data_IF_701448404177
#
_entry.id   IF_701448404177
#
_cell.length_a   1.000
_cell.length_b   1.000
_cell.length_c   1.000
_cell.angle_alpha   90.00
_cell.angle_beta   90.00
_cell.angle_gamma   90.00
#
_symmetry.space_group_name_H-M   'P 1'
#
loop_
_entity.id
_entity.type
_entity.pdbx_description
1 polymer ?
#
# COMPACT_ATOMS: atom_id res chain seq x y z
N UNK A 1 43.32 -7.00 -47.49
CA UNK A 1 42.76 -6.89 -46.54
C UNK A 1 42.34 -6.13 -45.21
N UNK A 2 41.33 -5.45 -44.88
CA UNK A 2 40.93 -4.17 -43.80
C UNK A 2 41.72 -5.39 -42.24
N UNK A 3 42.22 -5.14 -41.76
CA UNK A 3 42.05 -6.02 -40.13
C UNK A 3 41.25 -4.67 -39.31
N UNK A 4 40.19 -5.72 -38.85
CA UNK A 4 39.32 -5.13 -37.87
C UNK A 4 39.81 -5.50 -36.53
N UNK A 5 40.10 -4.24 -35.42
CA UNK A 5 40.65 -4.17 -34.19
C UNK A 5 39.49 -4.90 -32.97
N UNK A 6 39.75 -6.23 -32.93
CA UNK A 6 38.97 -6.45 -31.71
C UNK A 6 39.62 -5.89 -30.66
N UNK A 7 38.30 -6.01 -28.92
CA UNK A 7 38.45 -5.10 -27.99
C UNK A 7 38.25 -5.89 -26.87
N UNK A 8 39.13 -6.39 -26.07
CA UNK A 8 38.93 -7.04 -24.66
C UNK A 8 37.74 -6.65 -23.66
N UNK A 9 36.71 -7.02 -23.32
CA UNK A 9 35.89 -5.95 -22.36
C UNK A 9 36.55 -5.09 -21.13
N UNK A 10 38.36 -5.30 -20.84
CA UNK A 10 39.02 -4.41 -20.00
C UNK A 10 39.07 -2.81 -20.67
N UNK A 11 39.26 -3.45 -22.09
CA UNK A 11 40.03 -2.16 -22.73
C UNK A 11 38.42 -1.63 -23.86
N UNK A 12 37.65 -2.22 -23.62
CA UNK A 12 36.35 -1.58 -23.71
C UNK A 12 35.83 -0.59 -23.33
N UNK A 13 35.93 -0.88 -21.72
CA UNK A 13 35.23 0.31 -20.83
C UNK A 13 36.63 1.12 -20.54
N UNK A 14 37.68 1.29 -20.79
CA UNK A 14 38.86 2.49 -21.19
C UNK A 14 37.76 3.32 -22.48
N UNK A 15 38.03 3.14 -23.27
CA UNK A 15 37.25 3.12 -24.88
C UNK A 15 36.34 3.85 -24.85
N UNK A 16 35.18 3.34 -23.71
CA UNK A 16 33.88 4.30 -23.96
C UNK A 16 34.01 5.68 -22.91
N UNK A 17 34.94 5.44 -21.36
CA UNK A 17 35.47 6.58 -20.74
C UNK A 17 36.06 7.83 -21.35
N UNK A 18 36.85 6.90 -22.10
CA UNK A 18 37.37 8.35 -23.49
C UNK A 18 36.29 8.80 -24.58
N UNK A 19 35.69 7.91 -24.85
CA UNK A 19 34.32 8.76 -25.81
C UNK A 19 33.45 9.54 -25.37
N UNK A 20 32.87 9.20 -24.00
CA UNK A 20 31.82 9.56 -23.25
C UNK A 20 32.68 10.34 -22.17
N UNK A 21 33.63 10.68 -21.92
CA UNK A 21 34.64 11.55 -20.99
C UNK A 21 33.99 12.88 -20.79
N UNK A 22 33.59 13.62 -21.32
CA UNK A 22 32.15 15.21 -21.58
C UNK A 22 31.08 14.70 -21.03
N UNK A 23 30.61 13.88 -20.72
CA UNK A 23 29.13 13.07 -20.51
C UNK A 23 28.85 12.90 -19.45
N UNK A 24 27.54 13.69 -19.02
CA UNK A 24 27.30 13.16 -17.73
C UNK A 24 26.43 11.81 -17.25
N UNK A 25 27.70 10.51 -17.70
CA UNK A 25 27.15 9.39 -17.62
C UNK A 25 28.36 8.58 -16.18
N UNK A 26 27.37 7.94 -15.56
CA UNK A 26 27.91 7.21 -14.47
C UNK A 26 28.87 6.03 -14.81
N UNK A 27 30.41 6.30 -14.67
CA UNK A 27 31.22 5.02 -14.26
C UNK A 27 30.97 3.56 -14.57
N UNK A 28 29.62 3.23 -13.38
CA UNK A 28 29.08 2.03 -13.21
C UNK A 28 28.42 1.64 -14.40
N UNK A 29 27.48 2.67 -14.98
CA UNK A 29 26.55 2.22 -16.23
C UNK A 29 27.35 2.11 -17.50
N UNK A 30 28.87 3.12 -17.30
CA UNK A 30 29.88 2.72 -18.61
C UNK A 30 29.86 1.35 -18.69
N UNK A 31 30.82 1.04 -17.42
CA UNK A 31 31.46 -0.22 -16.73
C UNK A 31 30.46 -1.62 -17.15
N UNK A 32 29.35 -1.55 -16.89
CA UNK A 32 28.46 -2.57 -17.03
C UNK A 32 27.97 -2.96 -18.82
N UNK A 33 27.72 -1.86 -19.39
CA UNK A 33 27.63 -1.57 -20.97
C UNK A 33 28.88 -1.97 -21.78
N UNK A 34 30.02 -1.93 -20.91
CA UNK A 34 31.21 -2.10 -22.05
C UNK A 34 31.56 -3.53 -22.22
N UNK A 35 31.25 -4.62 -20.86
CA UNK A 35 30.91 -5.76 -20.76
C UNK A 35 30.47 -6.80 -22.10
N UNK A 36 29.35 -5.74 -22.94
CA UNK A 36 28.89 -6.31 -23.96
C UNK A 36 29.49 -5.92 -25.69
N UNK A 37 29.89 -4.61 -25.71
CA UNK A 37 30.70 -4.12 -26.42
C UNK A 37 31.87 -4.78 -26.86
N UNK A 38 31.96 -6.01 -27.06
CA UNK A 38 33.43 -6.88 -27.90
C UNK A 38 34.23 -6.06 -29.15
N UNK A 39 33.15 -5.55 -29.77
CA UNK A 39 34.56 -4.70 -31.18
C UNK A 39 33.88 -3.10 -31.54
N UNK A 40 34.89 -2.64 -31.34
CA UNK A 40 34.99 -1.54 -32.02
C UNK A 40 34.13 -0.89 -33.27
N UNK A 41 33.86 -1.44 -34.01
CA UNK A 41 32.73 -0.98 -34.76
C UNK A 41 31.35 -0.30 -33.93
N UNK A 42 30.94 -1.56 -33.34
CA UNK A 42 29.94 -1.22 -32.43
C UNK A 42 29.93 0.02 -31.77
N UNK A 43 31.10 -0.19 -30.55
CA UNK A 43 31.37 1.24 -30.43
C UNK A 43 31.47 2.51 -31.06
N UNK A 44 31.91 2.85 -32.07
CA UNK A 44 32.16 3.90 -33.09
C UNK A 44 30.77 4.07 -33.20
N UNK A 45 29.83 3.04 -33.90
CA UNK A 45 28.66 3.45 -34.19
C UNK A 45 27.89 3.94 -33.34
N UNK A 46 27.81 2.98 -31.30
CA UNK A 46 26.68 4.25 -30.65
C UNK A 46 27.15 5.28 -30.60
N UNK A 47 28.66 6.09 -30.17
CA UNK A 47 29.07 7.13 -29.98
C UNK A 47 28.71 8.27 -31.03
N UNK A 48 28.67 7.77 -32.47
CA UNK A 48 28.33 8.47 -33.36
C UNK A 48 27.41 8.89 -33.62
N UNK A 49 26.06 7.31 -33.22
CA UNK A 49 24.97 8.10 -33.13
C UNK A 49 24.34 9.11 -31.87
N UNK A 50 24.91 9.02 -30.92
CA UNK A 50 24.66 9.31 -29.68
C UNK A 50 25.07 10.64 -30.03
N UNK A 51 26.08 11.54 -30.40
CA UNK A 51 26.46 12.92 -30.80
C UNK A 51 25.78 13.10 -31.76
N UNK A 52 25.36 12.66 -32.80
CA UNK A 52 24.08 13.14 -33.83
C UNK A 52 22.62 13.01 -32.73
N UNK A 53 22.16 12.39 -32.04
CA UNK A 53 21.02 12.75 -31.75
C UNK A 53 21.40 13.33 -30.14
N UNK A 54 22.58 13.79 -29.41
CA UNK A 54 22.46 14.57 -28.54
C UNK A 54 22.27 16.31 -29.26
N UNK A 55 22.92 16.52 -30.40
CA UNK A 55 22.89 17.89 -31.22
C UNK A 55 21.56 17.98 -31.57
N UNK A 56 20.68 16.77 -31.47
CA UNK A 56 19.37 17.26 -32.43
C UNK A 56 18.10 17.55 -30.95
N UNK A 57 18.89 16.81 -29.96
CA UNK A 57 17.58 16.71 -28.94
C UNK A 57 18.18 18.09 -28.09
N UNK A 58 19.38 18.54 -28.08
CA UNK A 58 19.65 19.72 -27.72
C UNK A 58 19.70 19.64 -25.99
N UNK A 59 19.67 20.79 -25.28
CA UNK A 59 19.64 20.34 -23.96
C UNK A 59 18.15 20.38 -23.06
N UNK A 60 17.83 19.01 -23.34
CA UNK A 60 16.45 19.15 -22.85
C UNK A 60 17.04 18.41 -21.59
N UNK A 61 15.54 18.99 -20.46
CA UNK A 61 15.85 18.26 -19.54
C UNK A 61 15.02 17.22 -19.56
N UNK A 62 14.38 16.52 -20.39
CA UNK A 62 13.77 15.24 -19.99
C UNK A 62 14.56 14.37 -20.35
N UNK A 63 15.69 14.29 -20.85
CA UNK A 63 16.91 12.99 -21.52
C UNK A 63 18.29 13.32 -20.56
N UNK A 64 18.28 12.44 -20.02
CA UNK A 64 20.15 12.36 -19.09
C UNK A 64 20.78 11.48 -20.42
N UNK A 65 22.32 12.07 -20.16
CA UNK A 65 23.09 11.62 -21.30
C UNK A 65 22.92 9.80 -21.02
N UNK A 66 22.66 9.23 -19.73
CA UNK A 66 22.52 7.73 -19.86
C UNK A 66 21.43 7.39 -20.29
N UNK A 67 20.26 8.20 -20.41
CA UNK A 67 18.86 7.88 -20.96
C UNK A 67 19.12 7.59 -22.58
N UNK A 68 19.79 8.90 -22.48
CA UNK A 68 20.16 8.97 -24.92
C UNK A 68 21.23 7.40 -24.84
N UNK A 69 22.22 7.05 -24.36
CA UNK A 69 23.21 6.48 -24.84
C UNK A 69 22.19 4.99 -24.70
N UNK A 70 21.39 4.88 -23.24
CA UNK A 70 21.23 3.42 -23.10
C UNK A 70 19.63 3.44 -24.59
N UNK A 71 19.00 4.32 -24.87
CA UNK A 71 18.62 3.90 -25.93
C UNK A 71 18.94 4.24 -27.68
N UNK A 72 20.15 4.47 -27.49
CA UNK A 72 20.83 4.35 -28.63
C UNK A 72 21.61 2.86 -29.08
N UNK A 73 22.17 2.39 -27.43
CA UNK A 73 22.96 1.19 -27.52
C UNK A 73 21.52 -0.01 -27.64
N UNK A 74 20.31 0.44 -27.22
CA UNK A 74 19.47 -0.64 -27.55
C UNK A 74 19.35 -0.75 -28.69
N UNK A 75 18.92 0.30 -29.49
CA UNK A 75 18.93 0.45 -31.22
C UNK A 75 19.63 -0.56 -31.98
N UNK A 76 21.07 -0.41 -31.16
CA UNK A 76 22.22 -0.89 -31.61
C UNK A 76 22.37 -2.67 -31.62
N UNK A 77 21.86 -2.92 -30.73
CA UNK A 77 22.10 -4.16 -30.09
C UNK A 77 20.58 -5.17 -30.91
N UNK A 78 19.51 -4.31 -30.76
CA UNK A 78 17.93 -4.69 -31.01
C UNK A 78 17.14 -3.84 -31.75
N UNK A 79 18.06 -3.96 -33.35
CA UNK A 79 17.24 -2.96 -34.28
C UNK A 79 15.77 -3.78 -34.86
N UNK A 80 15.79 -5.17 -34.40
CA UNK A 80 14.50 -5.65 -34.79
C UNK A 80 13.35 -5.10 -33.42
N UNK A 81 13.85 -5.18 -32.41
CA UNK A 81 12.57 -4.84 -31.46
C UNK A 81 12.47 -3.29 -31.23
N UNK A 82 13.54 -2.48 -31.63
CA UNK A 82 13.61 -1.47 -31.82
C UNK A 82 12.38 -0.86 -32.74
N UNK A 83 12.49 -1.74 -33.83
CA UNK A 83 11.72 -0.77 -35.16
C UNK A 83 10.29 -1.60 -35.01
N UNK A 84 10.20 -2.49 -33.95
CA UNK A 84 8.65 -3.39 -33.52
C UNK A 84 7.94 -2.04 -32.48
N UNK A 85 8.97 -1.46 -31.95
CA UNK A 85 8.54 -0.29 -30.78
C UNK A 85 7.98 0.73 -31.43
N UNK A 86 8.21 1.09 -32.36
CA UNK A 86 7.66 2.21 -33.29
C UNK A 86 5.85 1.76 -33.51
N UNK A 87 5.88 0.65 -33.78
CA UNK A 87 4.25 0.13 -33.72
C UNK A 87 3.37 -0.12 -32.59
N UNK A 88 4.14 -0.11 -31.83
CA UNK A 88 3.56 -0.58 -30.86
C UNK A 88 3.63 -2.18 -30.46
N UNK A 89 4.89 -2.20 -30.93
CA UNK A 89 5.30 -4.34 -30.70
C UNK A 89 6.46 -4.19 -30.15
N UNK A 90 6.84 -5.89 -29.87
CA UNK A 90 7.72 -6.03 -29.29
C UNK A 90 8.36 -6.36 -27.84
N UNK A 91 9.35 -6.57 -27.46
CA UNK A 91 9.40 -7.08 -25.90
C UNK A 91 9.57 -6.02 -25.04
N UNK A 92 10.74 -4.24 -25.63
CA UNK A 92 10.42 -3.31 -25.11
C UNK A 92 8.76 -2.95 -25.02
N UNK A 93 7.80 -2.37 -25.83
CA UNK A 93 6.82 -2.30 -25.78
C UNK A 93 5.68 -3.10 -24.91
N UNK A 94 6.42 -4.35 -24.95
CA UNK A 94 5.13 -5.23 -23.85
C UNK A 94 5.81 -4.73 -22.44
N UNK A 95 6.94 -4.66 -22.00
CA UNK A 95 7.35 -4.05 -20.76
C UNK A 95 6.70 -2.72 -20.46
N UNK A 96 6.64 -1.80 -20.70
CA UNK A 96 5.59 -0.61 -20.68
C UNK A 96 4.26 -0.42 -20.73
N UNK A 97 3.46 -1.95 -21.49
CA UNK A 97 2.24 -1.79 -21.52
C UNK A 97 1.73 -2.51 -20.47
N UNK A 98 2.63 -3.63 -19.84
CA UNK A 98 2.32 -4.13 -18.81
C UNK A 98 2.77 -3.72 -17.33
N UNK A 99 3.64 -1.96 -17.20
CA UNK A 99 3.87 -1.32 -15.92
C UNK A 99 2.44 -1.45 -15.09
N UNK A 100 1.48 -0.47 -15.90
CA UNK A 100 0.48 -0.44 -15.55
C UNK A 100 -0.21 -1.63 -14.25
N UNK A 101 0.05 -2.75 -15.49
CA UNK A 101 -0.97 -4.15 -14.55
C UNK A 101 -0.23 -4.29 -13.25
N UNK A 102 1.12 -4.39 -13.27
CA UNK A 102 2.04 -4.89 -12.18
C UNK A 102 2.09 -3.76 -11.22
N UNK A 103 2.07 -2.43 -11.25
CA UNK A 103 1.73 -1.42 -9.86
C UNK A 103 0.47 -1.81 -9.98
N UNK A 104 -0.72 -1.99 -9.86
CA UNK A 104 -1.86 -2.73 -9.82
C UNK A 104 -2.07 -4.07 -9.32
N UNK A 105 -1.22 -4.89 -9.39
CA UNK A 105 -0.97 -6.18 -8.72
C UNK A 105 -0.09 -6.01 -7.46
N UNK A 106 1.04 -5.15 -7.45
CA UNK A 106 1.62 -4.58 -6.39
C UNK A 106 0.57 -4.02 -5.35
N UNK A 107 0.26 -3.30 -5.92
CA UNK A 107 -0.72 -2.09 -4.63
C UNK A 107 -2.20 -2.89 -4.08
N UNK A 108 -2.34 -4.29 -5.06
CA UNK A 108 -3.71 -4.16 -4.81
C UNK A 108 -3.82 -5.02 -3.27
N UNK A 109 -2.74 -5.59 -2.32
CA UNK A 109 -2.79 -5.68 -0.78
C UNK A 109 -3.25 -4.63 -0.19
N UNK A 110 -2.42 -2.86 -0.67
CA UNK A 110 -2.19 -1.72 0.00
C UNK A 110 -4.16 -1.68 -0.30
N UNK A 111 -4.59 -1.38 -1.30
CA UNK A 111 -5.54 -1.09 -1.13
C UNK A 111 -6.72 -2.05 -0.53
N UNK A 112 -6.83 -3.36 -0.99
CA UNK A 112 -7.65 -3.91 -0.01
C UNK A 112 -7.74 -3.48 1.47
N UNK A 113 -6.52 -3.57 1.87
CA UNK A 113 -6.12 -2.90 3.34
C UNK A 113 -6.59 -1.50 3.49
N UNK A 114 -6.35 -0.91 3.07
CA UNK A 114 -7.00 0.71 2.79
C UNK A 114 -8.69 0.18 2.91
N UNK A 115 -9.88 -0.10 1.64
CA UNK A 115 -10.68 -0.51 1.91
C UNK A 115 -11.68 -1.01 3.37
N UNK A 116 -10.90 -1.95 3.72
CA UNK A 116 -10.92 -2.69 5.11
C UNK A 116 -10.87 -1.46 6.21
N UNK A 117 -9.95 -0.79 6.31
CA UNK A 117 -10.12 0.26 7.35
C UNK A 117 -11.35 1.46 6.93
N UNK A 118 -11.49 1.60 5.90
CA UNK A 118 -12.56 2.40 5.57
C UNK A 118 -13.93 1.93 6.05
N UNK A 119 -14.13 0.81 5.51
CA UNK A 119 -15.47 0.13 6.03
C UNK A 119 -15.29 0.12 7.89
N UNK A 120 -14.25 -0.70 8.35
CA UNK A 120 -13.98 -0.40 9.76
C UNK A 120 -14.54 1.03 10.12
N UNK A 121 -14.11 2.16 9.73
CA UNK A 121 -14.26 3.21 10.31
C UNK A 121 -15.95 4.12 9.79
N UNK A 122 -15.87 3.57 8.90
CA UNK A 122 -17.88 3.89 8.50
C UNK A 122 -18.86 3.44 9.69
N UNK A 123 -18.23 1.49 9.49
CA UNK A 123 -19.17 1.07 10.82
C UNK A 123 -19.20 1.73 11.95
N UNK A 124 -17.88 2.04 12.51
CA UNK A 124 -17.75 2.71 14.10
C UNK A 124 -18.39 3.88 14.05
N UNK A 125 -18.62 4.69 12.60
CA UNK A 125 -19.14 6.36 13.00
C UNK A 125 -20.46 6.29 12.84
N UNK A 126 -21.08 4.82 11.94
CA UNK A 126 -22.65 4.45 12.19
C UNK A 126 -22.78 3.82 13.41
N UNK A 127 -22.48 2.77 14.45
CA UNK A 127 -22.20 2.86 15.42
C UNK A 127 -22.47 4.06 16.46
N UNK A 128 -21.50 4.85 16.40
CA UNK A 128 -21.39 6.32 17.43
C UNK A 128 -22.56 6.89 17.18
N UNK A 129 -22.94 7.37 16.32
CA UNK A 129 -24.00 7.90 15.53
C UNK A 129 -25.67 7.30 16.10
N UNK A 130 -25.60 5.87 16.10
CA UNK A 130 -26.83 5.19 17.16
C UNK A 130 -26.55 5.67 18.22
N UNK A 131 -25.52 5.26 18.76
CA UNK A 131 -25.51 5.28 20.25
C UNK A 131 -25.92 6.70 21.25
N UNK A 132 -27.06 6.55 22.16
CA UNK A 132 -27.28 7.70 22.54
C UNK A 132 -26.71 8.43 23.88
N UNK A 133 -26.09 7.35 24.15
CA UNK A 133 -25.27 7.69 25.75
C UNK A 133 -23.76 7.70 25.60
N UNK A 134 -23.92 8.82 26.41
CA UNK A 134 -22.23 8.93 25.68
C UNK A 134 -21.22 8.28 26.95
N UNK A 135 -21.74 8.12 27.81
CA UNK A 135 -20.88 7.38 29.39
C UNK A 135 -21.47 6.15 29.67
N UNK A 136 -20.46 5.16 30.26
CA UNK A 136 -20.90 3.86 30.66
C UNK A 136 -22.20 4.00 31.97
N UNK A 137 -22.15 5.02 32.90
CA UNK A 137 -23.18 5.00 34.04
C UNK A 137 -24.81 5.53 33.37
N UNK A 138 -24.54 6.90 32.14
CA UNK A 138 -25.98 6.83 31.18
C UNK A 138 -26.96 5.55 30.84
N UNK A 139 -25.54 4.76 30.07
CA UNK A 139 -25.99 3.51 29.76
C UNK A 139 -26.88 2.79 30.58
N UNK A 140 -25.89 2.38 31.96
CA UNK A 140 -26.31 1.75 32.96
C UNK A 140 -27.24 1.95 33.31
N UNK A 141 -27.85 3.36 33.79
CA UNK A 141 -29.63 3.92 33.72
C UNK A 141 -30.16 3.59 33.26
N UNK A 142 -29.93 3.21 32.02
CA UNK A 142 -31.36 2.90 31.07
C UNK A 142 -31.29 1.88 31.09
N UNK A 143 -30.40 0.71 31.46
CA UNK A 143 -30.99 -0.75 31.83
C UNK A 143 -31.72 -0.79 33.29
N UNK A 144 -30.82 0.22 34.30
CA UNK A 144 -31.48 -0.45 35.53
C UNK A 144 -33.37 0.05 35.54
N UNK A 145 -33.42 1.13 34.70
CA UNK A 145 -35.05 2.33 34.69
C UNK A 145 -35.72 0.94 34.30
N UNK A 146 -35.23 0.13 33.06
CA UNK A 146 -35.89 -0.64 32.20
C UNK A 146 -36.33 -1.79 33.22
N UNK A 147 -35.02 -2.21 34.50
CA UNK A 147 -35.47 -3.38 34.99
C UNK A 147 -36.69 -3.29 36.25
N UNK A 148 -36.34 -1.69 37.01
CA UNK A 148 -37.58 -1.20 37.74
C UNK A 148 -38.90 -0.92 37.02
N UNK A 149 -38.80 -0.82 35.87
CA UNK A 149 -40.23 -0.38 35.38
C UNK A 149 -40.69 -2.38 34.98
N UNK A 150 -40.08 -2.88 34.16
CA UNK A 150 -39.95 -4.48 34.17
C UNK A 150 -40.49 -5.43 35.26
N UNK A 151 -40.16 -4.68 36.46
CA UNK A 151 -40.49 -5.44 37.98
C UNK A 151 -41.84 -4.29 38.74
N UNK A 152 -42.06 -3.43 37.81
CA UNK A 152 -42.99 -2.82 38.54
C UNK A 152 -43.22 -2.17 40.19
N UNK A 153 -42.17 -1.81 40.46
CA UNK A 153 -41.49 -1.27 41.79
C UNK A 153 -40.50 -0.33 41.43
N UNK A 154 -39.96 0.31 42.90
CA UNK A 154 -39.12 1.05 42.96
C UNK A 154 -37.59 0.13 43.76
N UNK A 155 -38.27 -0.77 43.90
CA UNK A 155 -37.18 -1.75 44.63
C UNK A 155 -37.27 -3.40 43.84
N UNK A 156 -35.73 -3.60 43.76
CA UNK A 156 -35.94 -5.01 43.33
C UNK A 156 -35.03 -5.93 44.23
N UNK A 157 -35.11 -7.43 44.42
CA UNK A 157 -34.26 -7.99 45.41
C UNK A 157 -33.09 -9.00 44.42
N UNK A 158 -31.91 -9.02 44.30
CA UNK A 158 -31.06 -10.03 43.67
C UNK A 158 -29.92 -10.13 44.22
N UNK A 159 -29.58 -11.36 44.15
CA UNK A 159 -28.90 -11.86 45.05
C UNK A 159 -28.80 -12.00 47.00
N UNK A 160 -30.22 -11.44 47.23
CA UNK A 160 -30.10 -11.06 48.38
C UNK A 160 -30.19 -9.57 48.91
N UNK A 161 -29.13 -8.91 47.80
CA UNK A 161 -29.20 -7.04 47.84
C UNK A 161 -30.78 -6.44 47.20
N UNK A 162 -30.71 -5.47 48.14
CA UNK A 162 -32.06 -4.71 47.69
C UNK A 162 -31.17 -3.42 47.24
N UNK A 163 -32.17 -3.52 45.42
CA UNK A 163 -31.96 -2.27 44.63
C UNK A 163 -32.92 -1.48 44.93
N UNK A 164 -32.80 -0.37 45.31
CA UNK A 164 -33.72 1.04 45.40
C UNK A 164 -33.42 2.10 44.27
N UNK A 165 -34.55 2.44 43.70
CA UNK A 165 -34.38 3.53 42.76
C UNK A 165 -33.68 4.49 43.18
N UNK A 166 -33.52 5.10 44.35
CA UNK A 166 -33.38 5.84 44.82
C UNK A 166 -32.12 6.26 45.31
N UNK A 167 -30.76 5.06 45.09
CA UNK A 167 -29.34 4.74 44.87
C UNK A 167 -29.10 4.19 44.19
N UNK A 168 -29.87 5.00 42.09
CA UNK A 168 -29.51 4.42 41.01
C UNK A 168 -27.92 5.04 41.26
N UNK A 169 -27.87 5.99 41.88
CA UNK A 169 -25.98 6.82 40.93
C UNK A 169 -25.03 5.72 41.34
N UNK A 170 -25.22 4.85 43.10
CA UNK A 170 -24.62 3.94 43.13
C UNK A 170 -24.63 2.45 42.67
N UNK A 171 -25.66 1.84 42.03
CA UNK A 171 -25.93 0.81 40.98
C UNK A 171 -25.01 1.01 39.95
N UNK A 172 -25.00 2.12 38.96
CA UNK A 172 -24.42 2.65 38.05
C UNK A 172 -22.59 2.04 37.74
N UNK A 173 -22.35 1.94 39.09
CA UNK A 173 -21.22 1.84 39.39
C UNK A 173 -20.89 0.15 39.14
N UNK A 174 -19.67 0.69 38.29
CA UNK A 174 -19.10 -0.94 37.73
C UNK A 174 -19.53 -2.25 38.62
N UNK A 175 -18.90 -2.36 39.73
CA UNK A 175 -18.68 -3.66 40.48
C UNK A 175 -20.54 -3.61 40.72
N UNK A 176 -21.17 -3.21 41.37
CA UNK A 176 -22.32 -3.32 41.51
C UNK A 176 -23.26 -3.58 40.17
N UNK A 177 -23.18 -2.86 39.20
CA UNK A 177 -23.93 -3.37 37.58
C UNK A 177 -23.66 -4.84 37.24
N UNK A 178 -22.03 -4.90 37.18
CA UNK A 178 -22.21 -6.04 36.83
C UNK A 178 -22.97 -7.84 37.61
N UNK A 179 -23.11 -7.36 39.02
CA UNK A 179 -23.19 -8.28 39.61
C UNK A 179 -24.96 -8.66 39.35
N UNK A 180 -25.51 -7.54 38.73
CA UNK A 180 -26.94 -7.71 38.13
C UNK A 180 -26.49 -7.98 36.52
N UNK A 181 -25.71 -7.90 36.08
CA UNK A 181 -25.56 -8.35 34.59
C UNK A 181 -25.00 -9.99 34.88
N UNK A 182 -24.28 -10.12 35.77
CA UNK A 182 -23.98 -11.37 35.45
C UNK A 182 -24.97 -12.62 36.79
N UNK A 183 -25.98 -11.60 37.05
CA UNK A 183 -27.11 -12.61 37.61
C UNK A 183 -27.53 -13.77 36.73
N UNK A 184 -28.15 -14.66 36.93
CA UNK A 184 -28.84 -15.93 36.41
C UNK A 184 -30.43 -15.25 36.14
N UNK A 185 -30.60 -14.58 36.78
CA UNK A 185 -32.01 -14.06 37.01
C UNK A 185 -32.11 -12.67 38.09
N UNK A 186 -33.08 -11.86 37.37
CA UNK A 186 -33.22 -10.57 37.97
C UNK A 186 -34.58 -10.61 38.95
N UNK A 187 -35.51 -11.16 38.74
CA UNK A 187 -36.91 -11.74 39.13
C UNK A 187 -37.00 -13.55 38.70
N UNK A 188 -38.13 -14.03 39.34
CA UNK A 188 -38.58 -15.06 39.31
C UNK A 188 -38.75 -14.94 37.75
N UNK A 189 -39.05 -14.21 37.21
CA UNK A 189 -39.82 -13.89 35.80
C UNK A 189 -38.87 -13.39 34.37
N UNK A 190 -37.64 -13.08 34.84
CA UNK A 190 -36.70 -12.60 33.87
C UNK A 190 -35.51 -12.62 34.03
N UNK A 191 -34.50 -12.69 33.02
CA UNK A 191 -32.88 -12.18 33.33
C UNK A 191 -32.42 -11.02 32.47
N UNK A 192 -31.31 -10.53 32.89
CA UNK A 192 -30.84 -9.60 32.42
C UNK A 192 -30.77 -9.70 30.27
N UNK A 193 -30.20 -10.99 30.38
CA UNK A 193 -31.23 -11.00 28.78
C UNK A 193 -32.17 -10.29 28.17
N UNK A 194 -33.28 -10.62 28.75
CA UNK A 194 -34.54 -10.36 28.02
C UNK A 194 -34.28 -8.64 28.39
N UNK A 195 -33.94 -8.33 29.68
CA UNK A 195 -34.28 -6.70 29.65
C UNK A 195 -32.92 -6.00 28.37
N UNK A 196 -32.10 -6.37 28.24
CA UNK A 196 -31.28 -6.06 26.89
C UNK A 196 -32.05 -6.03 25.84
N UNK A 197 -32.49 -7.34 24.85
CA UNK A 197 -33.38 -7.41 23.89
C UNK A 197 -34.52 -6.23 23.71
N UNK A 198 -35.22 -5.88 24.80
CA UNK A 198 -36.17 -4.77 25.18
C UNK A 198 -35.38 -3.70 25.30
N UNK A 199 -34.57 -3.06 25.44
CA UNK A 199 -33.82 -1.77 25.94
C UNK A 199 -33.49 -1.43 24.51
N UNK A 200 -32.32 -2.73 23.31
CA UNK A 200 -32.02 -2.82 22.61
C UNK A 200 -32.01 -4.21 21.61
N UNK A 201 -32.73 -4.37 20.19
CA UNK A 201 -32.76 -5.76 20.25
C UNK A 201 -32.04 -5.52 18.97
N UNK A 202 -31.12 -5.14 18.87
CA UNK A 202 -29.66 -4.55 17.92
C UNK A 202 -28.31 -5.29 18.55
N UNK A 203 -28.37 -4.60 19.59
CA UNK A 203 -26.74 -4.81 20.01
C UNK A 203 -26.84 -4.96 21.91
N UNK A 204 -25.99 -5.99 22.27
CA UNK A 204 -25.67 -6.00 23.43
C UNK A 204 -25.34 -5.04 24.27
N UNK A 205 -25.72 -5.10 25.67
CA UNK A 205 -25.39 -4.40 26.72
C UNK A 205 -24.19 -3.88 26.81
N UNK A 206 -23.01 -5.43 26.32
CA UNK A 206 -21.79 -5.31 26.29
C UNK A 206 -21.11 -4.83 25.14
N UNK A 207 -21.94 -5.00 23.93
CA UNK A 207 -21.33 -4.31 22.80
C UNK A 207 -21.26 -2.48 22.46
N UNK A 208 -22.22 -2.68 23.56
CA UNK A 208 -22.65 -1.14 23.93
C UNK A 208 -21.63 -0.26 24.66
N UNK A 209 -21.37 -1.12 25.75
CA UNK A 209 -20.38 -0.53 26.79
C UNK A 209 -18.80 -0.67 25.84
N UNK A 210 -18.89 -1.33 25.65
CA UNK A 210 -17.25 -1.73 24.71
C UNK A 210 -17.39 -0.24 23.56
N UNK A 211 -18.39 -0.20 22.83
CA UNK A 211 -18.18 1.34 21.70
C UNK A 211 -17.80 2.43 22.25
N UNK A 212 -18.81 2.59 23.88
CA UNK A 212 -18.78 3.92 24.45
C UNK A 212 -17.57 3.69 25.30
N UNK A 213 -16.77 2.57 25.82
CA UNK A 213 -15.60 3.20 26.11
C UNK A 213 -14.48 3.18 24.90
N UNK A 214 -14.45 2.83 24.25
CA UNK A 214 -13.67 2.76 22.76
C UNK A 214 -14.08 4.39 22.05
N UNK A 215 -15.22 4.64 22.64
CA UNK A 215 -15.73 5.91 21.67
C UNK A 215 -14.70 7.17 22.05
N UNK A 216 -13.66 7.21 22.55
CA UNK A 216 -12.88 8.31 22.85
C UNK A 216 -11.91 8.12 21.31
N UNK A 217 -11.41 9.34 20.88
CA UNK A 217 -10.97 9.44 19.44
C UNK A 217 -9.98 8.44 18.65
N UNK A 218 -9.29 8.19 20.16
CA UNK A 218 -8.01 7.58 20.06
C UNK A 218 -8.07 6.16 18.75
N UNK A 219 -9.44 5.79 19.18
CA UNK A 219 -9.15 4.24 17.78
C UNK A 219 -9.67 4.78 16.56
N UNK A 220 -10.27 5.98 16.71
CA UNK A 220 -10.18 6.48 15.04
C UNK A 220 -9.35 7.07 15.22
N UNK A 221 -8.58 7.91 15.64
CA UNK A 221 -7.57 8.41 15.25
C UNK A 221 -6.34 7.33 14.43
N UNK A 222 -5.94 6.49 15.34
CA UNK A 222 -4.89 5.42 14.79
C UNK A 222 -5.74 4.83 13.68
N UNK A 223 -6.78 4.31 13.41
CA UNK A 223 -7.66 3.74 11.97
C UNK A 223 -6.63 4.82 11.06
N UNK A 224 -7.16 6.45 11.09
CA UNK A 224 -7.15 7.53 10.07
C UNK A 224 -5.68 7.37 9.84
N UNK A 225 -4.59 7.10 10.95
CA UNK A 225 -3.35 7.41 10.54
C UNK A 225 -2.71 5.97 10.13
N UNK A 226 -3.36 5.16 10.34
CA UNK A 226 -3.50 4.08 9.23
C UNK A 226 -3.06 3.87 7.96
N UNK A 227 -4.13 4.62 7.68
CA UNK A 227 -4.94 5.05 6.35
C UNK A 227 -4.32 6.11 5.30
N UNK A 228 -3.54 7.08 6.26
CA UNK A 228 -2.48 7.98 5.94
C UNK A 228 -1.28 7.34 5.39
N UNK A 229 -0.91 6.51 6.14
CA UNK A 229 0.52 5.20 6.01
C UNK A 229 0.31 4.56 4.82
N UNK A 230 -0.99 3.87 4.59
CA UNK A 230 -1.37 2.97 3.57
C UNK A 230 -1.32 4.02 2.32
N UNK A 231 -1.64 5.40 2.34
CA UNK A 231 -2.16 6.07 1.25
C UNK A 231 -0.25 6.54 0.75
N UNK A 232 0.15 6.60 1.63
CA UNK A 232 1.84 6.83 1.26
C UNK A 232 2.75 6.06 0.38
N UNK A 233 2.14 4.79 1.22
CA UNK A 233 2.60 3.59 0.53
C UNK A 233 2.21 3.08 -0.68
N UNK A 234 0.68 2.78 -1.10
CA UNK A 234 0.05 3.31 -2.61
C UNK A 234 0.27 4.36 -3.19
N UNK A 235 0.51 6.05 -2.80
CA UNK A 235 1.36 6.84 -3.76
C UNK A 235 2.84 6.34 -3.92
N UNK A 236 3.66 5.76 -3.43
CA UNK A 236 4.98 5.34 -3.43
C UNK A 236 5.11 4.79 -4.78
N UNK A 237 4.35 3.49 -4.25
CA UNK A 237 4.27 1.94 -5.39
C UNK A 237 3.46 2.66 -6.85
N UNK A 238 2.64 3.52 -6.78
CA UNK A 238 2.25 4.11 -8.25
C UNK A 238 3.01 4.99 -9.15
N UNK A 239 4.39 5.57 -8.37
CA UNK A 239 5.50 6.00 -8.78
C UNK A 239 7.02 5.23 -9.39
N UNK A 240 6.43 3.97 -9.06
CA UNK A 240 7.62 2.98 -9.23
C UNK A 240 8.27 2.90 -10.83
N UNK A 241 9.55 3.30 -11.28
CA UNK A 241 9.55 3.01 -12.87
C UNK A 241 10.45 1.71 -12.74
N UNK A 242 10.16 1.29 -14.16
CA UNK A 242 10.10 -0.62 -14.29
C UNK A 242 12.19 -0.68 -13.42
N UNK A 243 12.56 0.11 -13.14
CA UNK A 243 14.02 -0.18 -12.27
C UNK A 243 13.21 -0.63 -10.92
N UNK A 244 12.10 0.14 -10.31
CA UNK A 244 12.14 -0.18 -9.12
C UNK A 244 11.37 -1.57 -8.96
N UNK A 245 10.04 -2.04 -9.86
CA UNK A 245 9.74 -3.27 -9.65
C UNK A 245 10.35 -4.18 -10.21
N UNK A 246 11.49 -4.36 -10.76
CA UNK A 246 12.38 -5.44 -10.63
C UNK A 246 13.09 -5.65 -9.68
N UNK A 247 13.21 -4.63 -8.39
CA UNK A 247 13.55 -4.85 -7.19
C UNK A 247 12.45 -5.56 -6.29
N UNK A 248 11.10 -5.87 -7.09
CA UNK A 248 9.99 -6.10 -5.69
C UNK A 248 9.54 -7.86 -6.64
N UNK A 249 8.49 -8.21 -5.74
CA UNK A 249 8.64 -9.75 -6.18
C UNK A 249 7.53 -9.63 -7.75
N UNK A 250 7.73 -8.76 -8.58
CA UNK A 250 7.27 -8.67 -10.39
C UNK A 250 8.71 -8.76 -10.99
N UNK A 251 9.68 -9.15 -10.44
CA UNK A 251 10.82 -8.71 -11.43
C UNK A 251 11.01 -10.36 -11.81
N UNK A 252 10.34 -11.12 -11.67
CA UNK A 252 10.52 -12.06 -12.38
C UNK A 252 10.09 -12.49 -13.73
N UNK A 253 8.54 -11.65 -13.60
CA UNK A 253 7.62 -11.01 -14.90
C UNK A 253 8.03 -10.37 -15.64
N UNK A 254 8.41 -9.30 -15.43
CA UNK A 254 9.53 -8.48 -16.08
C UNK A 254 10.40 -9.58 -17.07
N UNK A 255 11.49 -10.21 -15.90
CA UNK A 255 12.27 -10.83 -17.03
C UNK A 255 12.22 -12.18 -17.75
N UNK A 256 10.90 -12.43 -17.63
CA UNK A 256 10.34 -13.59 -18.58
C UNK A 256 10.08 -13.16 -19.90
N UNK A 257 9.81 -11.55 -19.71
CA UNK A 257 9.29 -11.29 -21.26
C UNK A 257 10.68 -10.72 -22.07
N UNK A 258 11.90 -10.78 -21.53
CA UNK A 258 13.19 -10.58 -21.78
C UNK A 258 13.85 -11.62 -22.26
N UNK A 259 13.35 -12.84 -22.62
CA UNK A 259 14.46 -14.14 -22.36
C UNK A 259 15.21 -14.26 -22.44
N UNK A 260 16.14 -13.45 -21.02
CA UNK A 260 17.57 -13.47 -20.66
C UNK A 260 18.46 -12.96 -21.51
N UNK A 261 18.02 -11.59 -22.02
CA UNK A 261 18.93 -11.13 -22.58
C UNK A 261 19.45 -9.78 -21.64
N UNK A 262 20.79 -10.30 -20.78
CA UNK A 262 21.75 -9.77 -19.98
C UNK A 262 21.99 -8.19 -20.14
N UNK A 263 21.72 -7.42 -21.54
CA UNK A 263 22.21 -6.47 -21.33
C UNK A 263 20.68 -5.12 -21.72
N UNK A 264 19.66 -5.97 -22.03
CA UNK A 264 18.03 -5.76 -21.79
C UNK A 264 17.71 -4.87 -20.26
N UNK A 265 18.05 -6.18 -19.61
CA UNK A 265 18.52 -6.26 -18.12
C UNK A 265 19.00 -4.75 -17.30
N UNK A 266 20.23 -4.77 -17.95
CA UNK A 266 20.84 -3.26 -17.37
C UNK A 266 20.50 -2.09 -18.04
N UNK A 267 20.05 -2.10 -18.95
CA UNK A 267 19.49 -1.00 -20.04
C UNK A 267 18.10 -0.36 -19.13
N UNK A 268 17.01 -1.42 -19.02
CA UNK A 268 15.84 -0.93 -17.72
C UNK A 268 16.14 -0.85 -16.91
N UNK A 269 17.21 -1.53 -15.87
CA UNK A 269 17.59 -1.51 -14.58
C UNK A 269 18.18 0.13 -14.28
N UNK A 270 19.35 0.28 -15.02
CA UNK A 270 19.93 1.31 -14.80
C UNK A 270 19.90 2.52 -16.02
N UNK A 271 19.59 2.07 -16.93
CA UNK A 271 19.67 3.25 -18.68
C UNK A 271 18.77 4.29 -19.10
N UNK A 272 17.09 3.27 -18.29
CA UNK A 272 15.59 3.86 -19.36
C UNK A 272 15.26 3.98 -18.08
#
# INVERSE_FOLDING_TARGET
MPIIPYINSTSSYQKMKEKFKDEKISDDFLRDIALYIGEMRLLINIHNEYKLYKNKIGNSEYFSAEKLLAMIIYKNFYPKDFVLLHKGEGDLYTIFSKRFSWISSLSNAVVQNKQKKNDEIAKRKELIAQERQKTVEELRMVYLLKIYQKVNSTQFYNHNKNFNISRVTEQVQDKIFEEIINSQHISQHFSFADVEKEVNSTHTYRGREKLILEMSDEKLEILKKELEELSIEENKIKKYFIRDLSKTTISDEIFSVIKDESLLNILFVKGI
#
